data_IF_938994241674
#
_entry.id   IF_938994241674
#
_cell.length_a   1.000
_cell.length_b   1.000
_cell.length_c   1.000
_cell.angle_alpha   90.00
_cell.angle_beta   90.00
_cell.angle_gamma   90.00
#
_symmetry.space_group_name_H-M   'P 1'
#
loop_
_entity.id
_entity.type
_entity.pdbx_description
1 polymer ?
#
# COMPACT_ATOMS: atom_id res chain seq x y z
N UNK A 1 4.14 44.82 40.64
CA UNK A 1 4.61 43.84 40.33
C UNK A 1 3.22 42.59 40.30
N UNK A 2 3.20 42.28 39.11
CA UNK A 2 2.05 41.41 38.87
C UNK A 2 2.33 40.45 37.73
N UNK A 3 2.52 39.08 38.65
CA UNK A 3 3.04 37.75 37.63
C UNK A 3 1.67 37.54 36.64
N UNK A 4 2.42 37.49 35.57
CA UNK A 4 1.08 37.37 34.35
C UNK A 4 1.67 35.60 34.38
N UNK A 5 0.35 34.84 34.56
CA UNK A 5 0.93 33.31 34.91
C UNK A 5 1.02 33.24 32.83
N UNK A 6 1.67 32.50 32.08
CA UNK A 6 2.04 31.99 31.14
C UNK A 6 0.58 31.20 31.01
N UNK A 7 0.20 31.49 29.47
CA UNK A 7 -1.22 30.81 29.57
C UNK A 7 -1.39 29.38 28.99
N UNK A 8 -1.26 28.42 29.44
CA UNK A 8 -1.08 26.93 29.55
C UNK A 8 -0.61 26.50 28.16
N UNK A 9 0.65 25.91 27.96
CA UNK A 9 1.16 25.00 27.06
C UNK A 9 0.31 23.76 27.45
N UNK A 10 -0.80 24.24 26.46
CA UNK A 10 -1.46 22.72 26.91
C UNK A 10 -1.00 21.54 25.83
N UNK A 11 0.02 20.69 26.25
CA UNK A 11 0.45 19.98 25.43
C UNK A 11 -0.90 18.87 25.05
N UNK A 12 -1.49 19.17 23.99
CA UNK A 12 -2.19 18.77 23.49
C UNK A 12 -2.19 17.14 23.44
N UNK A 13 -2.94 16.38 24.56
CA UNK A 13 -2.61 14.94 24.76
C UNK A 13 -2.79 14.01 22.97
N UNK A 14 -1.51 14.18 22.33
CA UNK A 14 -1.53 13.99 20.58
C UNK A 14 -1.58 11.97 21.20
N UNK A 15 -3.28 11.55 20.59
CA UNK A 15 -3.20 10.06 20.81
C UNK A 15 -1.95 9.80 19.53
N UNK A 16 -1.01 8.73 20.47
CA UNK A 16 -0.61 8.07 20.05
C UNK A 16 -0.99 7.37 18.96
N UNK A 17 -0.59 7.19 17.83
CA UNK A 17 -1.20 6.45 16.72
C UNK A 17 0.06 5.55 16.78
N UNK A 18 -0.33 3.91 16.66
CA UNK A 18 0.27 2.93 16.83
C UNK A 18 0.66 2.11 15.52
N UNK A 19 1.72 1.70 14.66
CA UNK A 19 2.07 0.91 13.82
C UNK A 19 1.76 -0.36 13.74
N UNK A 20 0.31 -0.66 12.77
CA UNK A 20 -0.12 -2.22 13.52
C UNK A 20 0.68 -3.22 12.75
N UNK A 21 0.76 -2.86 11.70
CA UNK A 21 1.47 -4.20 10.55
C UNK A 21 1.42 -3.39 8.89
N UNK A 22 2.18 -3.74 8.44
CA UNK A 22 2.91 -3.57 7.20
C UNK A 22 1.59 -4.32 5.94
N UNK A 23 0.20 -3.64 5.40
CA UNK A 23 -0.42 -4.06 4.96
C UNK A 23 0.15 -4.39 3.39
N UNK A 24 0.75 -3.86 2.73
CA UNK A 24 1.18 -4.10 1.01
C UNK A 24 2.48 -3.68 1.13
N UNK A 25 3.65 -3.66 0.20
CA UNK A 25 4.53 -3.49 -1.05
C UNK A 25 4.14 -3.05 -2.36
N UNK A 26 4.26 -1.42 -2.62
CA UNK A 26 4.02 -1.80 -4.39
C UNK A 26 5.37 -1.45 -4.87
N UNK A 27 5.22 -2.44 -5.82
CA UNK A 27 6.40 -2.22 -7.03
C UNK A 27 5.67 -2.02 -8.24
N UNK A 28 6.61 -0.80 -9.21
CA UNK A 28 5.42 -0.44 -10.20
C UNK A 28 6.90 -1.32 -11.34
N UNK A 29 5.98 -1.57 -12.15
CA UNK A 29 6.98 -2.77 -13.30
C UNK A 29 6.57 -1.84 -14.14
N UNK A 30 7.00 -2.35 -15.59
CA UNK A 30 7.30 -2.30 -17.03
C UNK A 30 5.98 -3.36 -17.54
N UNK A 31 6.35 -4.72 -17.25
CA UNK A 31 5.23 -5.77 -17.73
C UNK A 31 5.08 -6.86 -16.80
N UNK A 32 3.94 -6.38 -16.50
CA UNK A 32 2.79 -6.55 -15.19
C UNK A 32 2.71 -8.49 -15.55
N UNK A 33 2.74 -9.38 -16.65
CA UNK A 33 2.43 -10.63 -16.85
C UNK A 33 4.35 -10.84 -16.22
N UNK A 34 4.99 -10.54 -16.91
CA UNK A 34 6.24 -11.20 -16.78
C UNK A 34 6.43 -10.54 -15.26
N UNK A 35 6.71 -9.65 -14.83
CA UNK A 35 6.78 -10.28 -13.47
C UNK A 35 6.01 -10.51 -12.65
N UNK A 36 4.63 -11.11 -12.50
CA UNK A 36 4.05 -11.84 -12.15
C UNK A 36 4.28 -13.65 -12.33
N UNK A 37 5.17 -13.73 -13.63
CA UNK A 37 5.36 -14.71 -13.84
C UNK A 37 6.83 -14.96 -12.72
N UNK A 38 7.47 -13.89 -13.04
CA UNK A 38 8.66 -14.00 -12.03
C UNK A 38 8.25 -14.76 -10.28
N UNK A 39 7.36 -13.68 -9.82
CA UNK A 39 6.81 -13.89 -8.97
C UNK A 39 6.76 -15.37 -8.17
N UNK A 40 5.60 -16.01 -9.29
CA UNK A 40 5.27 -17.11 -9.05
C UNK A 40 6.01 -18.14 -9.29
N UNK A 41 7.10 -18.48 -10.40
CA UNK A 41 7.67 -19.42 -11.09
C UNK A 41 9.02 -19.47 -10.43
N UNK A 42 9.62 -18.10 -10.26
CA UNK A 42 10.78 -18.26 -9.54
C UNK A 42 11.25 -18.09 -7.29
N UNK A 43 10.42 -17.58 -7.18
CA UNK A 43 10.24 -17.15 -5.83
C UNK A 43 9.22 -18.07 -5.35
N UNK A 44 7.90 -18.93 -6.35
CA UNK A 44 7.20 -19.94 -5.47
C UNK A 44 5.91 -18.74 -4.92
N UNK A 45 5.49 -17.95 -5.14
CA UNK A 45 4.39 -17.01 -4.47
C UNK A 45 3.20 -17.10 -5.57
N UNK A 46 1.67 -16.91 -4.42
CA UNK A 46 0.69 -17.19 -4.95
C UNK A 46 0.26 -15.64 -5.74
N UNK A 47 -0.33 -15.95 -7.36
CA UNK A 47 -1.68 -14.83 -7.25
C UNK A 47 -2.99 -14.78 -6.65
N UNK A 48 -2.97 -14.18 -6.06
CA UNK A 48 -4.57 -14.53 -5.37
C UNK A 48 -5.61 -12.96 -5.81
N UNK A 49 -5.12 -12.37 -7.11
CA UNK A 49 -5.88 -11.69 -7.82
C UNK A 49 -5.69 -10.33 -8.56
N UNK A 50 -6.39 -9.89 -9.39
CA UNK A 50 -5.88 -8.71 -10.28
C UNK A 50 -6.96 -7.60 -9.91
N UNK A 51 -6.22 -6.64 -10.42
CA UNK A 51 -7.29 -5.30 -10.40
C UNK A 51 -7.03 -3.95 -11.05
N UNK A 52 -8.04 -3.63 -11.73
CA UNK A 52 -7.76 -2.40 -13.05
C UNK A 52 -8.36 -0.83 -12.40
N UNK A 53 -7.60 -0.22 -12.29
CA UNK A 53 -8.38 0.84 -11.72
C UNK A 53 -7.31 2.11 -12.24
N UNK A 54 -8.55 3.13 -12.44
CA UNK A 54 -8.51 5.16 -13.39
C UNK A 54 -8.76 5.70 -12.48
N UNK A 55 -9.30 7.02 -13.02
CA UNK A 55 -10.05 7.81 -12.32
C UNK A 55 -9.54 8.62 -11.26
N UNK A 56 -10.23 9.38 -10.44
CA UNK A 56 -9.77 11.03 -10.00
C UNK A 56 -8.75 10.27 -8.53
N UNK A 57 -9.55 9.09 -8.01
CA UNK A 57 -8.86 8.27 -6.55
C UNK A 57 -7.66 7.99 -6.82
N UNK A 58 -7.51 7.74 -8.21
CA UNK A 58 -5.39 7.06 -8.61
C UNK A 58 -4.43 8.33 -8.59
N UNK A 59 -5.54 9.04 -9.82
CA UNK A 59 -4.78 10.50 -9.68
C UNK A 59 -4.74 11.53 -8.58
N UNK A 60 -5.68 11.55 -7.16
CA UNK A 60 -5.50 11.83 -6.44
C UNK A 60 -3.94 11.34 -5.16
N UNK A 61 -4.05 9.94 -5.47
CA UNK A 61 -3.42 9.46 -4.30
C UNK A 61 -2.05 9.05 -5.10
N UNK A 62 -2.06 9.16 -6.33
CA UNK A 62 -0.33 9.13 -7.23
C UNK A 62 0.14 10.89 -7.48
N UNK A 63 -0.24 11.76 -7.25
CA UNK A 63 -0.60 13.88 -7.65
C UNK A 63 -0.11 12.92 -9.51
N UNK A 64 -0.83 12.12 -10.26
CA UNK A 64 -1.00 11.95 -11.74
C UNK A 64 -2.31 12.11 -12.69
N UNK A 65 -2.35 12.65 -13.44
CA UNK A 65 -3.13 13.08 -14.38
C UNK A 65 -3.50 12.22 -15.27
N UNK A 66 -4.65 11.45 -15.49
CA UNK A 66 -5.09 10.37 -15.84
C UNK A 66 -4.40 9.15 -15.68
N UNK A 67 -3.54 8.61 -14.44
CA UNK A 67 -3.38 7.50 -13.77
C UNK A 67 -4.25 6.84 -14.30
N UNK A 68 -3.64 5.50 -14.81
CA UNK A 68 -4.08 4.68 -15.52
C UNK A 68 -3.23 3.29 -14.70
N UNK A 69 -3.62 2.36 -13.79
CA UNK A 69 -2.87 1.35 -13.17
C UNK A 69 -3.76 -0.27 -13.54
N UNK A 70 -2.60 -1.62 -13.66
CA UNK A 70 -3.07 -2.53 -13.63
C UNK A 70 -1.96 -3.23 -12.27
N UNK A 71 -3.02 -4.14 -11.53
CA UNK A 71 -2.44 -4.44 -10.12
C UNK A 71 -2.51 -5.75 -10.28
N UNK A 72 -1.60 -6.94 -9.49
CA UNK A 72 -1.47 -8.00 -9.29
C UNK A 72 -1.22 -8.30 -8.22
N UNK A 73 -2.04 -8.90 -7.16
CA UNK A 73 -1.95 -9.22 -5.76
C UNK A 73 -1.45 -10.32 -5.35
N UNK A 74 -0.31 -10.35 -4.87
CA UNK A 74 0.66 -11.68 -5.02
C UNK A 74 1.08 -12.07 -3.40
N UNK A 75 0.42 -12.98 -2.83
CA UNK A 75 0.53 -13.80 -1.54
C UNK A 75 2.24 -14.40 -1.42
N UNK A 76 2.99 -14.47 -0.34
CA UNK A 76 4.28 -15.04 0.05
C UNK A 76 3.71 -16.47 0.05
N UNK A 77 4.96 -17.59 -0.45
CA UNK A 77 4.70 -18.68 0.02
C UNK A 77 5.06 -18.89 1.90
N UNK A 78 3.68 -19.89 2.63
CA UNK A 78 3.45 -19.65 4.12
C UNK A 78 3.14 -18.41 4.36
N UNK A 79 2.21 -17.59 3.85
CA UNK A 79 1.58 -17.00 4.76
C UNK A 79 0.37 -16.98 4.86
N UNK A 80 -0.04 -17.57 5.91
CA UNK A 80 -0.86 -18.27 6.40
C UNK A 80 -1.88 -16.93 6.81
N UNK A 81 -3.11 -17.61 6.35
CA UNK A 81 -4.04 -16.20 6.62
C UNK A 81 -4.04 -16.06 8.03
N UNK A 82 -3.60 -15.06 8.42
CA UNK A 82 -3.93 -14.64 9.96
C UNK A 82 -5.16 -14.80 10.93
N UNK A 83 -5.31 -15.29 11.55
CA UNK A 83 -6.29 -15.56 12.45
C UNK A 83 -7.37 -14.33 12.94
N UNK A 84 -7.36 -13.40 11.77
CA UNK A 84 -7.41 -12.09 11.35
C UNK A 84 -8.85 -12.37 10.59
N UNK A 85 -8.43 -13.23 9.94
CA UNK A 85 -9.00 -14.20 7.98
C UNK A 85 -8.27 -12.50 6.93
N UNK A 86 -7.59 -11.75 7.35
CA UNK A 86 -7.03 -10.82 6.05
C UNK A 86 -5.69 -11.87 5.59
N UNK A 87 -5.32 -11.86 4.36
CA UNK A 87 -4.27 -11.64 3.92
C UNK A 87 -2.99 -11.01 4.27
N UNK A 88 -1.72 -11.44 4.83
CA UNK A 88 -0.41 -11.24 5.10
C UNK A 88 0.24 -10.77 4.49
N UNK A 89 0.69 -9.65 3.83
CA UNK A 89 1.60 -9.80 2.12
C UNK A 89 1.28 -9.64 1.23
N UNK A 90 0.80 -8.43 0.57
CA UNK A 90 0.27 -8.66 -0.81
C UNK A 90 1.57 -7.55 -1.31
N UNK A 91 2.56 -8.22 -2.53
CA UNK A 91 3.55 -7.20 -3.52
C UNK A 91 1.90 -7.01 -4.45
N UNK A 92 2.23 -5.49 -4.38
CA UNK A 92 1.24 -5.21 -5.89
C UNK A 92 2.39 -4.57 -7.29
N UNK A 93 2.28 -5.34 -8.16
CA UNK A 93 3.04 -4.77 -9.05
C UNK A 93 1.60 -4.17 -10.20
N UNK A 94 2.76 -2.87 -10.23
CA UNK A 94 1.71 -1.30 -10.78
C UNK A 94 2.24 -1.47 -12.40
N UNK A 95 1.82 -1.48 -13.43
CA UNK A 95 1.91 -0.77 -14.77
C UNK A 95 1.25 0.49 -15.02
N UNK A 96 2.16 1.30 -14.78
CA UNK A 96 1.37 3.18 -15.85
C UNK A 96 1.52 3.29 -16.76
N UNK A 97 0.22 3.48 -17.47
CA UNK A 97 0.34 3.78 -18.67
C UNK A 97 0.85 5.29 -19.10
N UNK A 98 1.60 5.84 -19.77
CA UNK A 98 2.02 7.28 -20.70
C UNK A 98 0.83 8.19 -20.73
N UNK A 99 1.44 9.17 -20.27
CA UNK A 99 -0.05 10.46 -20.89
C UNK A 99 0.30 10.42 -22.68
#
# INVERSE_FOLDING_TARGET
MGNVPCPTCQIENTKSLSVQAIAHIGLTVSDLQHATNFWQQVLGFTLEGTAEGSGSLLAETTDVAGAHSKLAFIALPHSDRSASGRPHHHLCSLLRAPT
#
